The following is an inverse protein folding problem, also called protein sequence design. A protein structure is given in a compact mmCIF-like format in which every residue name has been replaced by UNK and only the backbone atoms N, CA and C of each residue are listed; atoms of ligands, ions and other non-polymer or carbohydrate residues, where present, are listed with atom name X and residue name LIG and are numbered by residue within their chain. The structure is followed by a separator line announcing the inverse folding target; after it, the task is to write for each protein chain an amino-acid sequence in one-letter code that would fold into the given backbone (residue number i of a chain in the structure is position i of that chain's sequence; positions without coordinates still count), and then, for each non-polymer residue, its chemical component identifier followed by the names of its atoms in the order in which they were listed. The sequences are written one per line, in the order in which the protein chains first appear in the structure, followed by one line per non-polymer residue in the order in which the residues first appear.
data_IF_010148369061
#
_entry.id   IF_010148369061
#
_cell.length_a   1.000
_cell.length_b   1.000
_cell.length_c   1.000
_cell.angle_alpha   90.00
_cell.angle_beta   90.00
_cell.angle_gamma   90.00
#
_symmetry.space_group_name_H-M   'P 1'
#
loop_
_entity.id
_entity.type
_entity.pdbx_description
1 polymer ?
#
# COMPACT_ATOMS: atom_id res chain seq x y z
N UNK A 1 -56.34 -37.10 -23.60
CA UNK A 1 -55.95 -36.42 -22.71
C UNK A 1 -55.19 -36.59 -21.54
N UNK A 2 -54.33 -35.97 -22.16
CA UNK A 2 -52.95 -36.27 -21.23
C UNK A 2 -52.18 -34.99 -20.91
N UNK A 3 -52.28 -34.33 -19.24
CA UNK A 3 -51.79 -33.23 -19.20
C UNK A 3 -50.69 -32.59 -19.51
N UNK A 4 -49.93 -31.64 -19.96
CA UNK A 4 -49.38 -30.54 -19.92
C UNK A 4 -48.92 -30.31 -18.75
N UNK A 5 -47.37 -30.82 -17.74
CA UNK A 5 -47.65 -30.45 -16.46
C UNK A 5 -46.25 -29.21 -16.83
N UNK A 6 -46.69 -27.99 -16.81
CA UNK A 6 -45.39 -26.78 -16.78
C UNK A 6 -44.76 -26.79 -15.56
N UNK A 7 -43.59 -27.09 -15.85
CA UNK A 7 -42.83 -26.69 -14.38
C UNK A 7 -42.26 -25.45 -14.65
N UNK A 8 -42.35 -24.62 -13.75
CA UNK A 8 -41.85 -23.12 -13.74
C UNK A 8 -40.70 -23.54 -12.54
N UNK A 9 -39.73 -22.89 -13.18
CA UNK A 9 -38.38 -23.09 -12.80
C UNK A 9 -37.80 -21.39 -12.28
N UNK A 10 -38.35 -21.42 -10.95
CA UNK A 10 -37.98 -20.07 -10.08
C UNK A 10 -36.41 -20.03 -10.17
N UNK A 11 -35.72 -19.06 -10.22
CA UNK A 11 -34.63 -18.48 -10.39
C UNK A 11 -34.53 -17.52 -8.93
N UNK A 12 -34.11 -17.97 -7.91
CA UNK A 12 -33.88 -17.66 -6.40
C UNK A 12 -32.31 -16.25 -7.14
N UNK A 13 -32.61 -15.18 -7.13
CA UNK A 13 -31.70 -14.59 -7.26
C UNK A 13 -31.04 -14.03 -5.53
N UNK A 14 -29.97 -14.89 -5.16
CA UNK A 14 -29.48 -14.53 -4.15
C UNK A 14 -29.20 -12.69 -4.50
N UNK A 15 -29.64 -11.81 -3.55
CA UNK A 15 -28.98 -10.76 -3.69
C UNK A 15 -27.94 -10.70 -2.23
N UNK A 16 -26.91 -10.41 -2.41
CA UNK A 16 -25.72 -10.60 -1.70
C UNK A 16 -25.89 -9.60 -0.54
N UNK A 17 -26.56 -9.24 0.37
CA UNK A 17 -26.28 -7.93 1.27
C UNK A 17 -24.77 -7.68 1.63
N UNK A 18 -24.12 -6.48 0.97
CA UNK A 18 -23.08 -6.31 1.28
C UNK A 18 -23.02 -5.42 2.94
N UNK A 19 -21.95 -6.05 3.46
CA UNK A 19 -21.89 -5.14 4.93
C UNK A 19 -21.81 -3.92 4.51
N UNK A 20 -22.41 -3.11 5.25
CA UNK A 20 -21.91 -1.36 5.22
C UNK A 20 -21.04 -1.28 5.85
N UNK A 21 -20.76 -0.55 4.31
CA UNK A 21 -19.44 0.42 3.96
C UNK A 21 -18.21 0.73 5.51
N UNK A 22 -17.04 -0.03 5.35
CA UNK A 22 -15.65 0.43 5.38
C UNK A 22 -15.36 1.66 5.09
N UNK A 23 -15.36 2.35 5.75
CA UNK A 23 -15.31 3.94 4.78
C UNK A 23 -13.61 3.69 3.70
N UNK A 24 -14.57 4.31 2.75
CA UNK A 24 -13.33 4.06 1.10
C UNK A 24 -11.80 4.86 1.37
N UNK A 25 -11.24 3.85 2.13
CA UNK A 25 -9.83 3.95 2.48
C UNK A 25 -9.84 4.55 1.02
N UNK A 26 -8.80 6.01 0.79
CA UNK A 26 -8.18 6.22 -0.36
C UNK A 26 -6.44 5.36 0.00
N UNK A 27 -5.89 4.43 -0.63
CA UNK A 27 -4.76 4.19 -0.36
C UNK A 27 -3.69 4.73 -0.65
N UNK A 28 -3.54 5.48 -1.68
CA UNK A 28 -2.50 6.85 -1.39
C UNK A 28 -2.15 7.61 -0.75
N UNK A 29 -3.24 8.07 -0.10
CA UNK A 29 -3.69 9.45 1.25
C UNK A 29 -3.44 8.39 2.84
N UNK A 30 -4.10 7.41 2.17
CA UNK A 30 -3.97 6.67 4.16
C UNK A 30 -2.66 5.58 4.15
N UNK A 31 -1.95 5.17 3.50
CA UNK A 31 -0.67 3.93 3.76
C UNK A 31 0.11 4.96 3.42
N UNK A 32 1.37 4.80 4.93
CA UNK A 32 2.87 5.12 4.21
C UNK A 32 3.56 4.33 3.49
N UNK A 33 3.37 3.05 4.16
CA UNK A 33 3.66 1.72 3.46
C UNK A 33 2.71 0.90 3.10
N UNK A 34 2.93 -0.07 2.14
CA UNK A 34 1.13 -1.49 1.92
C UNK A 34 2.58 -2.34 0.97
N UNK A 35 2.24 -3.50 1.53
CA UNK A 35 2.93 -4.71 1.09
C UNK A 35 1.58 -5.11 0.77
N UNK A 36 1.48 -5.79 -1.03
CA UNK A 36 0.61 -6.54 -1.38
C UNK A 36 0.47 -7.86 -0.73
N UNK A 37 1.64 -8.57 -0.20
CA UNK A 37 1.82 -9.82 0.07
C UNK A 37 2.22 -9.43 1.63
N UNK A 38 3.26 -10.24 2.03
CA UNK A 38 4.01 -10.40 3.71
C UNK A 38 4.54 -9.04 3.64
N UNK A 39 4.96 -8.58 4.93
CA UNK A 39 6.14 -7.50 5.66
C UNK A 39 6.67 -8.74 6.31
N UNK A 40 7.84 -9.23 6.23
CA UNK A 40 8.85 -9.72 6.78
C UNK A 40 8.28 -11.62 6.37
N UNK A 41 9.09 -12.62 7.38
CA UNK A 41 8.55 -14.18 7.27
C UNK A 41 8.97 -14.59 8.74
N UNK A 42 8.30 -15.76 8.84
CA UNK A 42 8.55 -16.55 9.89
C UNK A 42 10.30 -16.67 9.95
N UNK A 43 10.86 -16.78 8.96
CA UNK A 43 12.14 -17.32 9.12
C UNK A 43 12.91 -16.06 8.83
N UNK A 44 12.62 -14.69 8.88
CA UNK A 44 13.23 -13.65 8.49
C UNK A 44 12.35 -12.48 9.09
N UNK A 45 12.03 -12.11 9.91
CA UNK A 45 11.33 -10.58 10.75
C UNK A 45 12.12 -9.73 10.02
N UNK A 46 10.96 -8.41 10.01
CA UNK A 46 11.66 -7.39 9.07
C UNK A 46 11.96 -5.95 10.92
N UNK A 47 12.74 -6.02 10.54
CA UNK A 47 13.38 -4.84 11.35
C UNK A 47 13.07 -2.90 10.85
N UNK A 48 11.86 -3.06 10.44
CA UNK A 48 11.81 -1.92 10.07
C UNK A 48 11.30 -0.42 10.89
N UNK A 49 11.18 0.22 10.96
CA UNK A 49 10.35 1.13 11.09
C UNK A 49 9.68 2.25 10.07
N UNK A 50 8.23 2.53 10.68
CA UNK A 50 7.46 3.22 9.76
C UNK A 50 6.59 4.07 10.32
N UNK A 51 6.77 5.45 9.83
CA UNK A 51 5.78 6.95 10.27
C UNK A 51 4.97 6.54 9.01
N UNK A 52 3.65 6.69 9.68
CA UNK A 52 2.56 6.54 9.34
C UNK A 52 1.73 5.38 9.28
N UNK A 53 0.33 5.35 9.17
CA UNK A 53 -0.32 3.88 8.74
C UNK A 53 0.48 2.70 8.00
N UNK A 54 0.77 1.39 8.08
CA UNK A 54 1.26 0.48 7.53
C UNK A 54 0.07 -0.86 7.07
N UNK A 55 0.60 -1.26 6.15
CA UNK A 55 -0.35 -2.22 5.96
C UNK A 55 0.19 -3.46 5.02
N UNK A 56 -0.01 -4.31 5.00
CA UNK A 56 0.09 -6.06 4.54
C UNK A 56 -1.31 -6.81 4.04
N UNK A 57 -1.26 -7.36 2.86
CA UNK A 57 -2.33 -7.77 2.81
C UNK A 57 -2.45 -9.42 2.94
N UNK A 58 -0.82 -9.72 3.03
CA UNK A 58 -0.52 -10.94 3.72
C UNK A 58 0.09 -10.99 5.22
N UNK A 59 0.59 -11.73 5.72
CA UNK A 59 1.29 -11.61 7.22
C UNK A 59 2.11 -10.48 6.98
N UNK A 60 2.53 -10.06 8.37
CA UNK A 60 3.31 -9.33 9.21
C UNK A 60 3.99 -9.64 10.07
N UNK A 61 5.32 -10.08 10.07
CA UNK A 61 6.26 -10.29 10.85
C UNK A 61 7.91 -9.57 11.04
N UNK A 62 7.28 -8.84 12.43
CA UNK A 62 7.96 -7.43 12.67
C UNK A 62 9.02 -8.11 14.03
N UNK A 63 10.19 -7.65 13.96
CA UNK A 63 11.78 -7.52 15.17
C UNK A 63 11.89 -6.18 15.21
N UNK A 64 12.17 -6.05 16.81
CA UNK A 64 12.74 -4.97 17.05
C UNK A 64 12.32 -2.88 16.10
N UNK A 65 11.14 -3.33 15.80
CA UNK A 65 10.33 -2.37 14.96
C UNK A 65 9.77 -1.11 15.70
N UNK A 66 9.35 -0.03 15.13
CA UNK A 66 8.26 0.91 15.29
C UNK A 66 7.75 1.39 14.41
N UNK A 67 5.97 1.31 14.77
CA UNK A 67 5.34 1.79 13.83
C UNK A 67 4.60 3.34 14.54
N UNK A 68 4.47 4.27 13.64
CA UNK A 68 4.57 5.71 14.49
C UNK A 68 2.92 6.31 13.67
N UNK A 69 1.92 6.13 13.94
CA UNK A 69 1.27 6.61 13.54
C UNK A 69 0.50 7.72 13.70
N UNK A 70 1.35 8.74 14.57
CA UNK A 70 1.13 9.84 15.08
C UNK A 70 0.03 10.02 15.85
N UNK A 71 -1.22 9.05 16.45
CA UNK A 71 -1.70 9.12 17.44
C UNK A 71 -2.07 7.81 17.82
N UNK A 72 -2.60 7.79 18.89
CA UNK A 72 -3.39 6.36 19.96
C UNK A 72 -4.82 6.02 19.10
N UNK A 73 -5.05 7.00 19.01
CA UNK A 73 -6.23 6.65 18.79
C UNK A 73 -6.75 6.00 16.50
N UNK A 74 -5.44 6.20 16.10
CA UNK A 74 -5.21 6.04 14.80
C UNK A 74 -5.34 4.29 14.79
N UNK A 75 -5.33 4.13 13.60
CA UNK A 75 -4.66 2.37 12.98
C UNK A 75 -3.50 2.87 12.59
N UNK A 76 -2.23 1.92 13.49
CA UNK A 76 -0.82 1.64 13.02
C UNK A 76 -0.67 0.64 11.87
N UNK A 77 -1.71 -0.17 11.88
CA UNK A 77 -1.29 -1.50 11.13
C UNK A 77 -2.32 -2.17 11.13
N UNK A 78 -2.21 -2.65 9.39
CA UNK A 78 -3.61 -3.26 8.96
C UNK A 78 -2.62 -4.86 8.32
N UNK A 79 -2.80 -5.85 8.81
CA UNK A 79 -2.80 -6.98 8.25
C UNK A 79 -3.73 -7.86 7.59
N UNK A 80 -4.02 -8.21 6.26
CA UNK A 80 -4.91 -9.21 6.31
C UNK A 80 -5.12 -10.76 6.95
N UNK A 81 -3.61 -10.99 7.36
CA UNK A 81 -3.56 -12.48 8.05
C UNK A 81 -2.87 -12.21 8.74
N UNK A 82 -1.60 -13.23 9.80
CA UNK A 82 -1.18 -13.04 10.90
C UNK A 82 -0.45 -11.55 11.35
N UNK A 83 -0.48 -10.77 12.42
CA UNK A 83 0.61 -9.82 12.63
C UNK A 83 1.18 -10.24 14.11
N UNK A 84 2.65 -10.56 13.60
CA UNK A 84 3.71 -10.77 14.79
C UNK A 84 4.96 -9.93 14.88
N UNK A 85 4.91 -9.52 15.50
CA UNK A 85 5.95 -8.39 16.45
C UNK A 85 6.28 -9.09 17.80
N UNK A 86 7.69 -9.25 17.88
CA UNK A 86 8.74 -9.52 19.08
C UNK A 86 9.79 -8.61 18.94
N UNK A 87 10.23 -8.49 20.39
CA UNK A 87 11.32 -7.73 20.87
C UNK A 87 11.46 -6.27 20.42
N UNK A 88 10.99 -5.53 21.87
CA UNK A 88 11.44 -4.34 21.98
C UNK A 88 10.24 -3.59 20.40
N UNK A 89 9.59 -3.61 20.38
CA UNK A 89 8.76 -3.26 19.49
C UNK A 89 7.82 -2.17 19.93
N UNK A 90 7.94 -0.94 19.20
CA UNK A 90 6.43 -0.03 19.48
C UNK A 90 5.62 -0.07 18.49
N UNK A 91 4.15 -0.26 18.56
CA UNK A 91 3.23 0.09 17.52
C UNK A 91 2.51 1.11 18.40
N UNK A 92 2.52 2.71 18.02
CA UNK A 92 1.56 3.77 18.52
C UNK A 92 0.75 3.77 17.95
N UNK A 93 -0.69 3.22 18.12
CA UNK A 93 -2.11 3.42 17.45
C UNK A 93 -2.74 2.21 17.58
N UNK A 94 -3.98 1.71 17.15
CA UNK A 94 -4.43 0.64 16.97
C UNK A 94 -3.98 -0.92 15.70
N UNK A 95 -4.05 -1.86 16.52
CA UNK A 95 -3.78 -3.12 15.20
C UNK A 95 -4.67 -3.67 15.14
N UNK A 96 -5.01 -4.12 13.67
CA UNK A 96 -6.23 -5.05 13.42
C UNK A 96 -5.36 -6.42 12.46
N UNK A 97 -5.77 -7.18 12.26
CA UNK A 97 -5.14 -8.19 11.68
C UNK A 97 -6.35 -9.36 11.67
N UNK A 98 -6.04 -10.26 10.33
CA UNK A 98 -7.34 -11.10 9.80
C UNK A 98 -7.27 -12.41 9.92
N UNK A 99 -6.28 -12.53 10.44
CA UNK A 99 -5.15 -13.51 11.29
C UNK A 99 -5.13 -13.54 12.82
N UNK A 100 -4.37 -14.12 13.42
CA UNK A 100 -4.11 -13.90 14.67
C UNK A 100 -2.89 -12.88 15.13
N UNK A 101 -2.87 -12.60 16.24
CA UNK A 101 -2.00 -11.82 16.91
C UNK A 101 -1.22 -12.09 18.11
N UNK A 102 0.32 -12.35 17.80
CA UNK A 102 1.19 -13.00 18.65
C UNK A 102 2.55 -11.84 19.02
N UNK A 103 2.84 -11.91 20.43
CA UNK A 103 3.51 -10.47 20.73
C UNK A 103 4.56 -10.90 21.53
N UNK A 104 5.68 -10.31 21.50
CA UNK A 104 6.81 -10.28 22.76
C UNK A 104 7.64 -9.18 22.99
N UNK A 105 7.58 -8.82 24.21
CA UNK A 105 8.58 -7.57 24.23
C UNK A 105 8.13 -6.24 23.52
N UNK A 106 6.70 -6.17 23.58
CA UNK A 106 6.04 -4.97 22.54
C UNK A 106 5.40 -4.49 23.57
N UNK A 107 4.90 -2.81 22.93
CA UNK A 107 4.18 -1.86 23.34
C UNK A 107 3.38 -1.61 22.04
N UNK A 108 2.32 -1.63 22.41
CA UNK A 108 0.76 -1.13 21.39
C UNK A 108 0.09 -0.07 22.01
N UNK A 109 -0.12 1.08 21.58
CA UNK A 109 -0.54 2.21 22.51
C UNK A 109 -1.82 1.99 22.41
N UNK A 110 -2.75 1.66 21.04
CA UNK A 110 -3.99 1.20 20.75
C UNK A 110 -4.57 -0.08 21.40
N UNK A 111 -5.60 -0.40 20.75
CA UNK A 111 -6.64 -1.57 20.73
C UNK A 111 -6.01 -2.74 19.90
N UNK A 112 -6.35 -3.48 20.03
CA UNK A 112 -5.97 -4.98 19.54
C UNK A 112 -7.55 -5.45 18.33
N UNK A 113 -7.22 -5.81 17.58
CA UNK A 113 -8.45 -6.68 16.66
C UNK A 113 -7.66 -7.89 16.01
N UNK A 114 -7.94 -9.06 16.14
CA UNK A 114 -7.73 -10.36 15.53
C UNK A 114 -9.09 -10.93 15.14
N UNK A 115 -9.31 -11.51 13.56
CA UNK A 115 -9.93 -12.48 13.44
C UNK A 115 -9.41 -13.87 13.95
N UNK A 116 -8.24 -14.06 14.64
CA UNK A 116 -7.92 -15.37 14.92
C UNK A 116 -7.64 -15.25 16.41
N UNK A 117 -6.33 -15.73 17.39
CA UNK A 117 -6.52 -15.79 18.66
C UNK A 117 -5.72 -14.15 19.08
N UNK A 118 -5.34 -13.89 20.32
CA UNK A 118 -4.28 -13.06 20.59
C UNK A 118 -3.45 -13.37 21.74
N UNK A 119 -2.28 -13.80 21.17
CA UNK A 119 -1.54 -14.82 22.45
C UNK A 119 -0.01 -13.26 22.22
N UNK A 120 0.92 -13.95 23.50
CA UNK A 120 1.86 -13.72 23.97
C UNK A 120 2.56 -14.98 23.95
N UNK A 121 3.89 -14.75 23.45
CA UNK A 121 5.13 -15.87 23.74
C UNK A 121 5.37 -15.77 25.32
N UNK A 122 5.15 -15.59 26.37
CA UNK A 122 5.03 -15.76 27.76
C UNK A 122 6.83 -15.51 27.84
N UNK A 123 7.53 -14.66 27.23
CA UNK A 123 8.86 -14.49 27.52
C UNK A 123 8.94 -12.68 27.14
N UNK A 124 9.33 -11.74 28.16
CA UNK A 124 9.02 -10.00 27.77
C UNK A 124 8.14 -9.86 28.15
N UNK A 125 8.29 -8.64 28.20
CA UNK A 125 6.96 -7.89 28.89
C UNK A 125 6.04 -7.41 27.59
N UNK A 126 4.38 -7.58 27.48
CA UNK A 126 3.58 -6.56 26.35
C UNK A 126 2.89 -5.80 27.21
N UNK A 127 2.77 -4.83 26.49
CA UNK A 127 1.78 -3.53 26.90
C UNK A 127 0.98 -3.48 25.43
N UNK A 128 -0.62 -3.24 26.18
CA UNK A 128 -1.50 -3.09 25.47
C UNK A 128 -2.13 -1.82 26.39
N UNK A 129 -2.22 -1.18 25.49
CA UNK A 129 -2.63 0.58 26.36
C UNK A 129 -4.10 0.31 25.99
N UNK A 130 -4.92 -0.47 24.98
CA UNK A 130 -6.38 -0.59 24.97
C UNK A 130 -6.47 -1.97 25.48
N UNK A 131 -7.95 -2.15 24.64
CA UNK A 131 -8.21 -3.48 24.54
C UNK A 131 -8.01 -4.46 23.29
N UNK A 132 -7.95 -5.79 23.85
CA UNK A 132 -7.90 -7.34 22.96
C UNK A 132 -8.92 -7.60 22.70
N UNK A 133 -9.57 -7.87 21.75
CA UNK A 133 -10.59 -8.33 20.69
C UNK A 133 -10.05 -9.28 19.66
N UNK A 134 -10.77 -10.57 20.11
CA UNK A 134 -10.39 -12.19 19.49
C UNK A 134 -11.16 -12.87 18.33
N UNK A 135 -11.52 -13.17 17.45
CA UNK A 135 -12.71 -13.90 17.08
C UNK A 135 -12.30 -15.22 17.46
N UNK A 136 -11.24 -15.80 18.19
CA UNK A 136 -10.80 -16.46 18.49
C UNK A 136 -10.78 -16.58 20.30
N UNK A 137 -9.50 -16.88 20.70
CA UNK A 137 -9.14 -16.44 22.13
C UNK A 137 -7.81 -15.55 22.77
N UNK A 138 -8.33 -14.73 23.40
CA UNK A 138 -7.34 -14.22 24.18
C UNK A 138 -6.72 -14.53 25.10
N UNK A 139 -4.99 -15.03 24.79
CA UNK A 139 -4.17 -15.79 25.92
C UNK A 139 -3.07 -15.37 26.17
N UNK A 140 -3.40 -14.32 27.03
CA UNK A 140 -2.19 -13.14 27.46
C UNK A 140 -1.54 -14.13 28.79
N UNK A 141 -0.29 -13.87 29.01
CA UNK A 141 0.41 -14.12 30.18
C UNK A 141 0.45 -13.27 31.03
N UNK A 142 1.06 -13.52 32.44
CA UNK A 142 1.23 -12.49 33.39
C UNK A 142 2.22 -11.82 33.20
N UNK A 143 2.76 -11.77 32.35
CA UNK A 143 3.66 -10.52 31.64
C UNK A 143 3.02 -9.74 30.38
N UNK A 144 2.37 -9.92 30.41
CA UNK A 144 1.41 -8.98 29.27
C UNK A 144 0.58 -7.73 29.94
N UNK A 145 -0.05 -6.59 29.79
CA UNK A 145 -0.63 -6.13 30.08
C UNK A 145 -1.99 -5.47 29.44
N UNK A 146 -3.24 -5.40 29.54
CA UNK A 146 -4.22 -5.15 28.80
C UNK A 146 -5.25 -4.34 29.57
N UNK A 147 -6.16 -3.51 28.88
CA UNK A 147 -7.06 -3.30 29.69
C UNK A 147 -8.01 -3.92 29.95
N UNK A 148 -8.75 -4.69 28.71
CA UNK A 148 -9.72 -5.69 28.81
C UNK A 148 -9.52 -6.56 27.97
N UNK A 149 -9.86 -7.69 27.88
CA UNK A 149 -9.56 -8.86 27.15
C UNK A 149 -11.46 -9.43 27.03
N UNK A 150 -11.51 -9.75 25.40
CA UNK A 150 -12.83 -10.36 24.96
C UNK A 150 -12.36 -11.24 23.68
N UNK A 151 -12.52 -12.67 23.95
CA UNK A 151 -12.74 -13.85 23.28
C UNK A 151 -13.86 -13.92 22.25
N UNK A 152 -13.52 -14.74 21.07
CA UNK A 152 -15.28 -14.81 20.46
C UNK A 152 -15.70 -13.46 20.07
N UNK A 153 -15.11 -12.32 19.71
CA UNK A 153 -15.81 -10.76 19.29
C UNK A 153 -15.66 -11.05 18.13
N UNK A 154 -16.36 -11.20 17.13
CA UNK A 154 -16.47 -11.15 15.65
C UNK A 154 -16.01 -10.07 15.27
N UNK A 155 -14.64 -10.63 13.96
CA UNK A 155 -14.06 -9.54 13.58
C UNK A 155 -14.55 -8.77 12.53
N UNK A 156 -14.36 -7.65 12.55
CA UNK A 156 -15.21 -6.94 11.23
C UNK A 156 -13.51 -5.87 10.63
N UNK A 157 -12.93 -6.76 9.50
CA UNK A 157 -12.03 -5.79 8.94
C UNK A 157 -12.30 -4.27 8.67
N UNK A 158 -11.30 -3.41 8.62
CA UNK A 158 -11.02 -2.22 8.68
C UNK A 158 -10.59 -1.85 7.51
N UNK A 159 -9.89 -2.39 6.45
CA UNK A 159 -9.42 -2.52 5.56
C UNK A 159 -9.83 -3.45 4.34
N UNK A 160 -10.61 -3.37 3.06
CA UNK A 160 -10.43 -4.19 2.47
C UNK A 160 -9.45 -4.37 1.63
N UNK A 161 -8.47 -5.68 2.13
CA UNK A 161 -6.62 -5.65 1.44
C UNK A 161 -6.73 -5.74 0.09
N UNK A 162 -7.78 -6.86 -0.13
CA UNK A 162 -7.88 -7.50 -1.39
C UNK A 162 -8.46 -6.05 -2.56
N UNK A 163 -9.24 -5.42 -2.40
CA UNK A 163 -8.92 -3.82 -2.94
C UNK A 163 -8.19 -3.49 -2.76
N UNK A 164 -7.43 -3.12 -2.06
CA UNK A 164 -6.48 -1.92 -2.01
C UNK A 164 -4.83 -2.46 -2.34
N UNK A 165 -4.91 -3.89 -2.48
CA UNK A 165 -4.00 -4.13 -3.26
C UNK A 165 -4.09 -4.31 -5.23
N UNK A 166 -5.63 -4.74 -5.37
CA UNK A 166 -5.82 -4.24 -6.30
C UNK A 166 -5.72 -3.10 -6.94
N UNK A 167 -6.30 -1.83 -6.58
CA UNK A 167 -6.10 -0.55 -6.87
C UNK A 167 -4.75 -0.24 -6.97
N UNK A 168 -3.42 -0.76 -5.78
CA UNK A 168 -2.47 0.19 -6.42
C UNK A 168 -1.73 -1.41 -7.58
N UNK A 169 -2.14 -2.04 -7.95
CA UNK A 169 -1.64 -3.21 -8.92
C UNK A 169 -2.07 -2.43 -10.36
N UNK A 170 -3.62 -2.24 -10.47
CA UNK A 170 -4.35 -1.98 -11.85
C UNK A 170 -3.78 0.31 -11.69
N UNK A 171 -3.58 0.91 -10.39
CA UNK A 171 -3.08 2.01 -10.64
C UNK A 171 -1.39 1.92 -11.73
N UNK A 172 -0.61 0.84 -10.85
CA UNK A 172 0.66 0.92 -11.35
C UNK A 172 1.13 0.60 -12.89
N UNK A 173 -0.34 -0.59 -13.14
CA UNK A 173 -0.15 -1.19 -14.58
C UNK A 173 -0.92 0.14 -15.64
N UNK A 174 -1.67 1.06 -15.11
CA UNK A 174 -2.50 1.91 -15.79
C UNK A 174 -1.11 3.04 -15.93
N UNK A 175 -0.40 3.35 -15.06
CA UNK A 175 0.44 4.24 -15.14
C UNK A 175 1.77 3.76 -15.75
N UNK A 176 2.14 2.77 -15.70
CA UNK A 176 2.90 2.06 -16.78
C UNK A 176 2.52 1.77 -18.43
N UNK A 177 1.43 2.30 -18.62
CA UNK A 177 0.87 1.79 -20.29
C UNK A 177 0.72 3.31 -20.85
N UNK A 178 1.12 4.13 -19.76
CA UNK A 178 1.21 5.61 -20.29
C UNK A 178 2.24 6.25 -21.44
N UNK A 179 1.58 6.85 -22.45
CA UNK A 179 3.11 6.68 -22.91
C UNK A 179 3.52 8.21 -22.75
N UNK A 180 5.29 8.22 -22.97
CA UNK A 180 6.60 9.23 -22.17
C UNK A 180 5.78 10.36 -23.05
N UNK A 181 5.88 11.14 -22.15
CA UNK A 181 6.03 12.63 -22.59
C UNK A 181 6.53 13.71 -22.67
N UNK A 182 8.01 13.03 -22.50
CA UNK A 182 9.33 13.94 -22.43
C UNK A 182 10.07 12.89 -22.45
N UNK A 183 11.45 13.71 -22.23
CA UNK A 183 12.95 12.63 -22.30
C UNK A 183 13.56 13.18 -20.68
N UNK A 184 14.12 12.64 -20.44
CA UNK A 184 15.48 12.33 -19.36
C UNK A 184 16.74 12.98 -19.59
N UNK A 185 17.16 14.02 -19.59
CA UNK A 185 18.72 14.36 -20.11
C UNK A 185 20.07 14.23 -18.82
N UNK A 186 21.03 13.68 -19.12
CA UNK A 186 21.77 13.22 -18.27
C UNK A 186 22.67 14.35 -18.37
N UNK A 187 23.06 15.41 -17.39
CA UNK A 187 24.32 16.40 -17.16
C UNK A 187 25.11 15.88 -15.94
N UNK A 188 26.33 15.32 -16.76
CA UNK A 188 27.33 15.29 -15.93
C UNK A 188 27.30 14.01 -15.66
N UNK A 189 26.52 12.80 -15.35
CA UNK A 189 25.64 12.10 -14.54
C UNK A 189 24.68 12.24 -13.39
N UNK A 190 24.07 13.02 -13.59
CA UNK A 190 22.62 13.98 -13.42
C UNK A 190 21.43 13.88 -14.07
N UNK A 191 20.46 12.96 -13.31
CA UNK A 191 19.58 12.88 -14.59
C UNK A 191 18.75 14.64 -14.00
N UNK A 192 18.34 14.83 -15.14
CA UNK A 192 17.22 16.21 -15.28
C UNK A 192 16.39 16.08 -16.37
N UNK A 193 14.97 16.37 -15.44
CA UNK A 193 14.39 16.51 -16.15
C UNK A 193 12.99 17.69 -16.05
N UNK A 194 12.04 18.11 -17.02
CA UNK A 194 11.46 19.29 -17.12
C UNK A 194 10.19 19.44 -17.64
N UNK A 195 9.51 18.86 -16.33
CA UNK A 195 7.72 18.73 -16.83
C UNK A 195 7.15 20.30 -17.18
N UNK A 196 5.82 19.92 -17.37
CA UNK A 196 4.83 21.49 -17.68
C UNK A 196 3.60 20.91 -16.59
N UNK A 197 2.67 22.06 -16.65
CA UNK A 197 1.46 21.89 -15.86
C UNK A 197 0.88 20.77 -16.10
N UNK A 198 0.10 20.05 -15.06
CA UNK A 198 -0.30 18.59 -15.34
C UNK A 198 0.03 18.03 -15.29
N UNK A 199 -0.32 16.35 -15.62
CA UNK A 199 0.32 14.69 -15.94
C UNK A 199 1.14 14.63 -16.57
N UNK A 200 2.63 14.43 -16.32
CA UNK A 200 3.94 14.39 -16.80
C UNK A 200 3.92 12.79 -16.83
N UNK A 201 5.01 12.58 -17.95
CA UNK A 201 5.16 10.91 -17.96
C UNK A 201 6.30 10.62 -18.52
N UNK A 202 7.24 10.09 -17.77
CA UNK A 202 8.86 10.21 -18.21
C UNK A 202 9.02 8.41 -18.13
N UNK A 203 10.16 7.75 -19.16
CA UNK A 203 10.36 6.25 -18.65
C UNK A 203 12.49 6.77 -18.43
N UNK A 204 12.89 6.11 -17.50
CA UNK A 204 14.33 5.28 -17.51
C UNK A 204 14.04 4.40 -17.16
N UNK A 205 15.40 3.49 -17.84
CA UNK A 205 15.81 1.92 -17.25
C UNK A 205 16.78 2.17 -16.11
N UNK A 206 16.83 1.00 -15.58
CA UNK A 206 17.24 0.94 -14.36
C UNK A 206 18.64 1.07 -14.13
N UNK A 207 19.36 0.78 -15.54
CA UNK A 207 20.83 1.25 -15.34
C UNK A 207 21.52 2.34 -15.39
N UNK A 208 20.72 3.18 -16.06
CA UNK A 208 20.45 4.86 -16.52
C UNK A 208 20.24 5.56 -14.95
N UNK A 209 19.51 5.04 -13.77
CA UNK A 209 18.74 5.62 -12.48
C UNK A 209 19.93 5.30 -11.72
N UNK A 210 20.53 3.96 -11.70
CA UNK A 210 21.64 3.18 -10.85
C UNK A 210 22.88 3.83 -10.60
N UNK A 211 22.97 4.46 -12.02
CA UNK A 211 24.08 5.04 -12.52
C UNK A 211 24.66 6.82 -12.16
N UNK A 212 22.95 7.04 -12.22
CA UNK A 212 22.83 8.78 -11.94
C UNK A 212 23.09 8.76 -10.18
N UNK A 213 24.06 10.06 -9.88
CA UNK A 213 24.46 10.48 -8.88
C UNK A 213 22.91 11.42 -8.29
N UNK A 214 22.36 11.62 -9.09
CA UNK A 214 21.00 12.27 -9.17
C UNK A 214 20.27 12.53 -9.85
N UNK A 215 18.70 13.02 -9.54
CA UNK A 215 17.56 12.98 -10.03
C UNK A 215 17.32 14.50 -9.78
N UNK A 216 17.17 15.93 -10.80
CA UNK A 216 16.87 16.87 -10.59
C UNK A 216 15.00 16.57 -11.82
N UNK A 217 13.99 17.50 -10.93
CA UNK A 217 12.39 17.26 -11.67
C UNK A 217 12.25 18.94 -11.54
N UNK A 218 11.91 19.32 -12.26
CA UNK A 218 11.70 20.94 -12.72
C UNK A 218 10.19 20.72 -13.40
N UNK A 219 9.51 20.84 -12.44
CA UNK A 219 8.01 21.10 -12.65
C UNK A 219 7.16 22.31 -12.40
N UNK A 220 5.96 23.30 -12.52
CA UNK A 220 5.54 24.12 -12.02
C UNK A 220 4.61 23.02 -10.54
N UNK A 221 3.92 24.10 -9.72
CA UNK A 221 3.60 23.08 -8.37
C UNK A 221 2.27 22.57 -9.01
N UNK A 222 1.36 22.42 -9.71
CA UNK A 222 0.27 22.09 -10.49
C UNK A 222 0.77 20.62 -11.51
N UNK A 223 2.36 20.40 -11.46
CA UNK A 223 2.40 19.14 -11.67
C UNK A 223 2.19 17.70 -11.24
N UNK A 224 2.10 16.59 -11.72
CA UNK A 224 2.46 15.43 -11.32
C UNK A 224 3.60 14.49 -11.77
N UNK A 225 4.46 13.93 -11.80
CA UNK A 225 5.39 13.39 -12.94
C UNK A 225 5.36 12.10 -12.28
N UNK A 226 5.22 11.13 -13.23
CA UNK A 226 4.91 10.13 -13.06
C UNK A 226 6.26 9.31 -13.90
N UNK A 227 7.26 8.71 -12.94
CA UNK A 227 8.79 8.05 -13.85
C UNK A 227 8.15 6.65 -14.06
N UNK A 228 8.35 6.42 -15.28
CA UNK A 228 8.05 4.20 -15.14
C UNK A 228 9.67 4.03 -15.49
N UNK A 229 9.80 3.02 -14.55
CA UNK A 229 11.31 1.79 -14.63
C UNK A 229 10.60 0.82 -14.92
N UNK A 230 11.00 0.50 -16.53
CA UNK A 230 10.64 -0.62 -17.09
C UNK A 230 10.97 -1.58 -16.75
N UNK A 231 12.09 -1.92 -15.97
CA UNK A 231 13.08 -2.92 -15.96
C UNK A 231 11.85 -3.94 -15.16
N UNK A 232 12.67 -5.33 -14.81
CA UNK A 232 12.01 -6.48 -13.93
C UNK A 232 12.63 -6.57 -12.80
N UNK A 233 13.71 -5.95 -13.06
CA UNK A 233 14.99 -6.15 -11.75
C UNK A 233 15.18 -4.92 -11.14
N UNK A 234 15.02 -4.27 -10.33
CA UNK A 234 15.43 -2.54 -9.71
C UNK A 234 16.60 -2.54 -8.19
N UNK A 235 17.11 -2.15 -8.61
CA UNK A 235 18.01 -1.17 -7.40
C UNK A 235 17.98 -0.36 -7.26
N UNK A 236 18.01 0.52 -5.76
CA UNK A 236 18.25 2.14 -5.67
C UNK A 236 19.11 2.13 -4.39
N UNK A 237 20.32 2.26 -4.69
CA UNK A 237 21.41 1.83 -3.98
C UNK A 237 21.68 3.74 -3.50
N UNK A 238 21.32 4.96 -4.15
CA UNK A 238 20.86 5.85 -3.45
C UNK A 238 20.63 6.84 -4.83
N UNK A 239 20.10 7.96 -5.05
CA UNK A 239 19.88 8.81 -5.80
C UNK A 239 19.27 10.45 -4.78
N UNK A 240 20.10 11.09 -5.14
CA UNK A 240 19.39 12.71 -4.81
C UNK A 240 18.58 12.93 -5.39
N UNK A 241 17.33 13.18 -5.00
CA UNK A 241 16.29 13.70 -5.42
C UNK A 241 16.23 15.07 -5.02
N UNK A 242 15.77 15.83 -6.14
CA UNK A 242 15.83 17.04 -6.03
C UNK A 242 14.79 17.86 -6.56
N UNK A 243 13.78 18.42 -6.24
CA UNK A 243 12.67 19.23 -6.89
C UNK A 243 12.65 20.71 -7.21
N UNK A 244 12.20 21.28 -8.42
CA UNK A 244 12.67 22.79 -8.19
C UNK A 244 11.49 23.05 -9.33
N UNK A 245 11.05 24.72 -8.89
CA UNK A 245 10.00 25.18 -9.85
C UNK A 245 8.68 24.82 -9.23
N UNK A 246 8.40 24.77 -8.24
CA UNK A 246 7.50 24.11 -7.51
C UNK A 246 6.60 23.29 -7.08
N UNK A 247 6.92 22.05 -7.98
CA UNK A 247 6.58 20.85 -7.66
C UNK A 247 7.37 20.34 -6.34
N UNK A 248 6.76 19.48 -5.54
CA UNK A 248 7.18 18.97 -4.11
C UNK A 248 6.74 17.11 -4.65
N UNK A 249 8.06 16.29 -3.39
CA UNK A 249 8.18 14.85 -3.25
C UNK A 249 6.63 14.36 -3.74
N UNK A 250 5.52 14.70 -2.97
CA UNK A 250 4.31 14.34 -2.91
C UNK A 250 3.70 14.24 -4.17
N UNK A 251 4.15 14.85 -5.21
CA UNK A 251 3.60 14.96 -6.66
C UNK A 251 4.30 13.64 -7.67
N UNK A 252 5.28 13.61 -7.24
CA UNK A 252 6.42 12.40 -8.00
C UNK A 252 5.97 10.95 -7.69
N UNK A 253 5.80 10.48 -8.53
CA UNK A 253 5.99 9.10 -8.45
C UNK A 253 6.49 7.81 -9.57
N UNK A 254 7.84 7.18 -8.70
CA UNK A 254 8.11 5.98 -9.45
C UNK A 254 7.52 5.03 -9.77
N UNK A 255 7.04 4.68 -11.01
CA UNK A 255 6.56 3.15 -11.11
C UNK A 255 7.36 2.29 -11.20
N UNK A 256 6.95 1.38 -11.12
CA UNK A 256 8.42 0.06 -11.21
C UNK A 256 7.27 -1.56 -11.75
N UNK A 257 5.51 -1.12 -12.74
CA UNK A 257 5.09 -1.51 -13.19
C UNK A 257 5.36 -3.20 -13.62
N UNK A 258 6.56 -3.51 -13.68
CA UNK A 258 6.96 -4.79 -14.29
C UNK A 258 8.39 -5.64 -13.21
N UNK A 259 8.84 -4.62 -12.52
CA UNK A 259 9.54 -5.25 -11.66
C UNK A 259 8.71 -6.37 -10.50
N UNK A 260 10.01 -7.33 -10.77
CA UNK A 260 9.68 -8.31 -9.72
C UNK A 260 10.74 -8.52 -8.48
N UNK A 261 11.52 -7.81 -8.75
CA UNK A 261 12.68 -7.60 -7.35
C UNK A 261 12.83 -6.26 -7.50
N UNK A 262 13.02 -5.75 -6.35
CA UNK A 262 13.14 -4.48 -6.05
C UNK A 262 14.23 -4.23 -4.98
N UNK A 263 15.85 -3.84 -4.55
CA UNK A 263 16.71 -3.60 -3.93
C UNK A 263 16.52 -2.42 -3.54
N UNK A 264 16.18 -2.16 -1.72
CA UNK A 264 16.54 -0.88 -1.66
C UNK A 264 17.76 -0.69 -0.60
N UNK A 265 18.53 -0.20 -0.44
CA UNK A 265 20.12 -0.13 0.73
C UNK A 265 20.64 1.66 1.17
N UNK A 266 19.99 2.67 0.61
CA UNK A 266 20.07 3.74 0.79
C UNK A 266 19.00 4.94 0.93
N UNK A 267 18.92 6.00 1.41
CA UNK A 267 18.13 6.95 1.22
C UNK A 267 17.57 7.19 -0.47
N UNK A 268 16.18 7.40 -0.25
CA UNK A 268 15.34 8.04 -1.35
C UNK A 268 14.36 8.53 -1.40
N UNK A 269 14.52 9.57 -1.26
CA UNK A 269 12.99 10.83 -1.39
C UNK A 269 12.05 11.18 -2.36
N UNK A 270 11.55 9.77 -2.47
CA UNK A 270 10.79 9.52 -3.54
C UNK A 270 9.82 8.73 -3.26
N UNK A 271 8.00 8.85 -3.86
CA UNK A 271 7.00 7.70 -3.81
C UNK A 271 7.72 6.63 -5.31
N UNK A 272 7.23 5.65 -4.09
CA UNK A 272 7.84 4.21 -5.01
C UNK A 272 5.94 3.13 -4.90
N UNK A 273 6.07 3.13 -6.30
CA UNK A 273 5.03 1.88 -6.58
C UNK A 273 5.31 0.70 -7.45
N UNK A 274 5.87 -0.40 -6.88
CA UNK A 274 6.27 -1.44 -7.51
C UNK A 274 5.73 -3.37 -6.60
N UNK A 275 4.51 -2.83 -7.26
CA UNK A 275 3.96 -3.60 -6.37
C UNK A 275 3.62 -5.24 -6.92
N UNK A 276 4.44 -5.43 -7.72
CA UNK A 276 4.90 -7.37 -8.56
C UNK A 276 5.84 -7.48 -7.43
N UNK A 277 6.89 -6.58 -7.08
CA UNK A 277 8.21 -6.53 -6.79
C UNK A 277 8.11 -7.08 -5.14
N UNK A 278 9.28 -8.35 -5.04
CA UNK A 278 9.94 -8.62 -3.97
C UNK A 278 10.79 -8.09 -3.74
N UNK A 279 10.27 -7.32 -2.74
CA UNK A 279 11.55 -5.96 -1.92
C UNK A 279 12.22 -6.70 -1.04
N UNK A 280 13.59 -6.59 -0.91
CA UNK A 280 14.71 -6.07 0.18
C UNK A 280 15.19 -5.12 0.36
N UNK A 281 14.93 -4.77 1.57
CA UNK A 281 15.13 -3.08 2.37
C UNK A 281 15.89 -3.50 3.23
N UNK A 282 17.42 -3.76 3.10
CA UNK A 282 18.53 -3.48 3.50
C UNK A 282 18.40 -2.99 4.99
N UNK A 283 19.19 -1.70 4.39
CA UNK A 283 19.24 -0.14 5.36
C UNK A 283 18.42 0.96 4.41
N UNK A 284 18.21 2.21 5.42
CA UNK A 284 18.36 3.40 4.49
C UNK A 284 16.62 3.97 5.05
N UNK A 285 16.03 4.54 4.16
CA UNK A 285 14.90 5.78 4.13
C UNK A 285 14.53 5.60 2.85
N UNK A 286 12.99 5.44 2.62
CA UNK A 286 12.20 6.20 1.96
C UNK A 286 11.65 7.40 2.59
N UNK A 287 12.00 8.42 2.20
CA UNK A 287 11.57 9.44 2.72
C UNK A 287 10.02 9.99 1.41
N UNK A 288 8.95 9.17 1.50
CA UNK A 288 7.71 9.16 1.16
C UNK A 288 6.70 7.70 1.00
N UNK A 289 6.20 7.36 0.08
CA UNK A 289 4.87 6.65 0.29
C UNK A 289 5.96 5.09 -0.65
N UNK A 290 5.67 4.02 0.17
CA UNK A 290 6.06 3.07 -0.78
C UNK A 290 4.94 1.81 -1.17
N UNK A 291 4.60 1.54 -1.73
CA UNK A 291 3.81 -0.19 -2.05
C UNK A 291 4.89 -0.84 -3.01
N UNK A 292 4.87 -2.46 -2.50
CA UNK A 292 5.76 -3.23 -3.00
C UNK A 292 4.61 -4.39 -2.50
N UNK A 293 5.54 -5.82 -3.47
CA UNK A 293 4.40 -7.38 -3.78
C UNK A 293 5.04 -7.77 -2.30
N UNK A 294 6.21 -7.93 -1.76
CA UNK A 294 6.14 -8.24 -0.67
C UNK A 294 7.30 -7.41 0.09
N UNK A 295 7.87 -6.99 1.28
CA UNK A 295 9.08 -6.42 1.97
C UNK A 295 9.34 -7.14 3.22
N UNK A 296 10.68 -7.01 3.04
CA UNK A 296 11.60 -8.35 4.18
C UNK A 296 12.81 -6.78 3.93
N UNK A 297 13.80 -7.13 5.33
CA UNK A 297 14.58 -6.18 5.95
C UNK A 297 14.31 -5.07 6.71
N UNK A 298 15.14 -4.19 6.95
CA UNK A 298 14.56 -3.40 7.98
C UNK A 298 15.35 -1.84 7.67
N UNK A 299 14.93 -1.52 6.20
CA UNK A 299 14.72 0.05 6.20
C UNK A 299 13.31 1.03 6.79
N UNK A 300 13.76 2.00 6.74
CA UNK A 300 12.57 3.38 7.17
C UNK A 300 11.94 3.82 6.26
N UNK A 301 10.53 3.75 6.40
CA UNK A 301 9.46 4.45 5.33
C UNK A 301 9.12 5.67 6.13
N UNK A 302 9.38 6.85 5.66
CA UNK A 302 8.77 8.74 6.35
C UNK A 302 8.30 9.24 5.66
N UNK A 303 7.78 10.01 5.63
CA UNK A 303 7.28 11.31 4.93
C UNK A 303 6.47 10.81 4.04
N UNK A 304 5.58 10.00 4.30
CA UNK A 304 4.58 9.79 3.21
C UNK A 304 3.25 10.40 2.96
N UNK A 305 2.23 9.91 2.05
CA UNK A 305 1.47 10.11 1.01
C UNK A 305 1.56 10.40 -0.32
N UNK A 306 1.50 9.96 -1.20
CA UNK A 306 1.30 10.56 -2.95
C UNK A 306 -0.13 11.54 -2.61
N UNK A 307 0.05 12.41 -3.21
CA UNK A 307 -0.84 13.26 -3.86
C UNK A 307 -1.24 13.79 -5.23
N UNK A 308 -0.54 13.23 -5.82
CA UNK A 308 -0.72 13.95 -7.51
C UNK A 308 -1.81 12.98 -7.43
N UNK A 309 -2.82 13.66 -8.61
CA UNK A 309 -3.74 13.08 -9.18
C UNK A 309 -3.58 12.18 -10.37
N UNK A 310 -3.90 10.94 -10.38
CA UNK A 310 -3.92 9.75 -11.50
C UNK A 310 -4.66 9.58 -12.22
N UNK A 311 -4.89 10.33 -13.51
CA UNK A 311 -5.96 10.37 -14.43
C UNK A 311 -6.70 8.65 -14.14
N UNK A 312 -8.09 8.76 -14.01
CA UNK A 312 -8.70 7.26 -13.82
C UNK A 312 -9.01 7.02 -15.25
N UNK A 313 -8.79 5.47 -15.65
CA UNK A 313 -9.28 5.19 -16.92
C UNK A 313 -10.55 5.02 -17.62
N UNK A 314 -11.22 4.82 -16.51
CA UNK A 314 -12.29 4.59 -16.65
C UNK A 314 -13.37 6.07 -17.53
N UNK A 315 -12.85 7.20 -17.16
CA UNK A 315 -13.90 8.20 -17.75
C UNK A 315 -13.93 8.92 -18.65
N UNK A 316 -12.84 8.22 -19.80
CA UNK A 316 -12.53 8.13 -21.32
C UNK A 316 -13.33 7.08 -21.49
N UNK A 317 -13.23 6.13 -21.28
CA UNK A 317 -13.72 4.99 -21.85
C UNK A 317 -15.46 4.94 -21.46
N UNK A 318 -16.12 5.41 -20.68
CA UNK A 318 -17.69 5.82 -20.23
C UNK A 318 -18.09 7.10 -21.06
N UNK A 319 -17.38 8.18 -20.97
CA UNK A 319 -17.45 9.55 -22.26
C UNK A 319 -17.44 9.04 -23.84
N UNK A 320 -16.07 8.10 -24.31
CA UNK A 320 -16.13 7.65 -25.33
C UNK A 320 -17.46 6.61 -25.71
N UNK A 321 -18.19 6.26 -24.91
CA UNK A 321 -19.28 4.85 -25.09
C UNK A 321 -20.58 5.87 -24.74
N UNK A 322 -20.67 6.62 -24.63
CA UNK A 322 -21.66 7.38 -24.19
C UNK A 322 -21.90 8.70 -25.50
N UNK A 323 -20.88 9.04 -26.04
CA UNK A 323 -20.63 9.89 -27.30
C UNK A 323 -20.81 9.06 -28.15
N UNK A 324 -20.72 7.70 -28.41
CA UNK A 324 -21.05 6.89 -29.29
C UNK A 324 -22.43 6.34 -29.46
N UNK A 325 -23.27 6.21 -28.38
CA UNK A 325 -24.47 6.14 -27.78
C UNK A 325 -25.07 7.43 -28.45
N UNK A 326 -24.92 8.81 -28.27
CA UNK A 326 -25.36 9.90 -28.75
C UNK A 326 -25.32 10.55 -29.88
N UNK A 327 -24.14 9.69 -31.09
CA UNK A 327 -24.18 9.39 -32.21
C UNK A 327 -24.99 8.65 -32.96
N UNK A 328 -25.08 7.70 -32.12
CA UNK A 328 -26.10 6.58 -33.04
C UNK A 328 -27.74 7.47 -33.18
N UNK A 329 -27.98 7.66 -31.51
CA UNK A 329 -29.75 8.63 -31.36
C UNK A 329 -29.63 9.39 -32.32
N UNK A 330 -28.89 9.94 -32.77
CA UNK A 330 -29.02 11.29 -33.85
C UNK A 330 -29.27 10.80 -35.04
N UNK A 331 -28.46 9.66 -35.77
CA UNK A 331 -29.11 8.70 -37.07
C UNK A 331 -30.36 8.16 -36.92
N UNK A 332 -30.91 7.89 -36.05
CA UNK A 332 -31.88 7.24 -36.24
C UNK A 332 -33.62 8.27 -36.21
N UNK A 333 -33.08 9.96 -36.13
CA UNK A 333 -34.19 10.91 -36.35
C UNK A 333 -34.23 10.99 -37.41
N UNK A 334 -33.18 10.62 -38.55
CA UNK A 334 -33.37 11.28 -40.06
C UNK A 334 -33.50 10.75 -40.44
N UNK A 335 -34.00 9.22 -40.91
CA UNK A 335 -34.54 8.08 -41.10
C UNK A 335 -35.64 7.79 -41.61
#
# INVERSE_FOLDING_TARGET
MNKLCIMFLVTATVSAVQPLHAETIKPFEYFSVYSLGDIGSTASRSQADFDGAAGAGGDVWLTSSSIMSGSSDSYAMHAGGDFSVQWSGIVDGHVDAGGSIGMNGVTVTGNLYAGGDIYDYGWGNAMIGGSANAGGNVALSSRATVQASHSGVAYEPQVNHQAVSEDFRQTSEQVGNMAAMGSISNQYGKLVFVGSSGVNVVEVDQQTLRSAWGFTIIAPADAVVLINVLDTSVTLDSTTWEFQGGIEKEAVLLNMANAVTLALSQTNGVNILAPLASTQFQQGTVDGFLVVGNLYGGGQVSGGAFTGAIPEPVTSSLLAAAAMLLLRRRRTINS
#
